data_IF_060975007913
#
_entry.id   IF_060975007913
#
_cell.length_a   1.000
_cell.length_b   1.000
_cell.length_c   1.000
_cell.angle_alpha   90.00
_cell.angle_beta   90.00
_cell.angle_gamma   90.00
#
_symmetry.space_group_name_H-M   'P 1'
#
loop_
_entity.id
_entity.type
_entity.pdbx_description
1 polymer ?
#
# COMPACT_ATOMS: atom_id res chain seq x y z
N UNK A 1 -15.46 20.52 -3.20
CA UNK A 1 -15.46 19.73 -2.01
C UNK A 1 -14.21 20.32 -0.51
N UNK A 2 -14.45 19.69 0.00
CA UNK A 2 -13.27 20.34 1.17
C UNK A 2 -11.85 19.71 1.10
N UNK A 3 -11.68 18.53 0.57
CA UNK A 3 -10.58 18.04 0.08
C UNK A 3 -9.76 18.86 -1.30
N UNK A 4 -10.39 19.19 -2.06
CA UNK A 4 -9.81 20.11 -3.63
C UNK A 4 -9.22 21.14 -2.94
N UNK A 5 -10.01 21.57 -1.62
CA UNK A 5 -9.64 23.12 -1.39
C UNK A 5 -8.12 23.02 -0.54
N UNK A 6 -8.38 21.99 0.27
CA UNK A 6 -6.58 21.84 0.57
C UNK A 6 -5.76 21.57 0.01
N UNK A 7 -6.15 20.28 -1.48
CA UNK A 7 -5.23 20.10 -2.62
C UNK A 7 -4.40 21.31 -3.31
N UNK A 8 -5.49 22.24 -3.62
CA UNK A 8 -5.10 23.36 -4.08
C UNK A 8 -4.50 24.25 -3.35
N UNK A 9 -5.04 24.60 -2.33
CA UNK A 9 -3.51 24.83 -1.37
C UNK A 9 -2.44 24.69 -1.21
N UNK A 10 -2.12 23.23 -0.97
CA UNK A 10 -1.06 22.18 -1.01
C UNK A 10 0.01 22.68 -2.11
N UNK A 11 -1.17 22.50 -3.34
CA UNK A 11 -0.19 22.93 -4.54
C UNK A 11 0.45 24.51 -4.70
N UNK A 12 -0.25 25.51 -4.23
CA UNK A 12 -0.03 26.64 -4.24
C UNK A 12 1.67 27.11 -3.30
N UNK A 13 1.22 26.26 -1.91
CA UNK A 13 2.64 25.77 -1.14
C UNK A 13 3.32 25.65 -1.43
N UNK A 14 3.50 24.50 -3.04
CA UNK A 14 4.55 24.19 -3.71
C UNK A 14 4.45 22.74 -3.29
N UNK A 15 3.84 21.60 -2.94
CA UNK A 15 3.43 20.35 -3.62
C UNK A 15 3.69 20.12 -5.21
N UNK A 16 4.32 19.51 -4.82
CA UNK A 16 4.16 18.57 -6.80
C UNK A 16 3.47 17.77 -6.87
N UNK A 17 2.48 17.31 -6.31
CA UNK A 17 1.33 16.65 -6.70
C UNK A 17 0.56 16.12 -5.38
N UNK A 18 0.05 15.00 -6.14
CA UNK A 18 -0.93 14.11 -4.94
C UNK A 18 -0.29 12.91 -5.04
N UNK A 19 -0.57 12.30 -3.84
CA UNK A 19 -0.05 10.91 -3.79
C UNK A 19 -1.73 10.00 -3.02
N UNK A 20 -1.69 8.92 -3.79
CA UNK A 20 -3.03 7.59 -3.08
C UNK A 20 -2.87 6.68 -2.36
N UNK A 21 -3.31 5.67 -1.42
CA UNK A 21 -3.02 4.35 -1.11
C UNK A 21 -4.21 3.75 -0.73
N UNK A 22 -4.02 3.27 -2.11
CA UNK A 22 -6.24 2.70 -2.52
C UNK A 22 -6.30 1.48 -2.16
N UNK A 23 -5.36 0.72 -2.10
CA UNK A 23 -4.76 -0.91 -1.34
C UNK A 23 -5.44 -1.09 0.17
N UNK A 24 -5.65 0.54 0.93
CA UNK A 24 -5.71 0.41 2.24
C UNK A 24 -6.18 1.68 2.88
N UNK A 25 -7.45 1.32 4.16
CA UNK A 25 -7.89 2.21 4.60
C UNK A 25 -6.93 3.59 5.09
N UNK A 26 -7.75 4.64 5.11
CA UNK A 26 -9.28 5.03 4.22
C UNK A 26 -8.95 5.20 3.10
N UNK A 27 -8.05 5.34 2.06
CA UNK A 27 -7.90 5.29 0.63
C UNK A 27 -8.82 4.21 -0.13
N UNK A 28 -8.72 3.16 0.45
CA UNK A 28 -9.64 2.46 -0.36
C UNK A 28 -11.04 2.62 -0.42
N UNK A 29 -11.50 3.83 0.88
CA UNK A 29 -13.27 3.58 -0.15
C UNK A 29 -13.35 4.66 -0.69
N UNK A 30 -12.10 5.79 -1.22
CA UNK A 30 -12.22 6.55 -2.37
C UNK A 30 -12.87 6.12 -3.77
N UNK A 31 -13.81 6.84 -4.66
CA UNK A 31 -14.54 6.12 -5.33
C UNK A 31 -13.82 6.99 -6.64
N UNK A 32 -13.92 6.50 -7.97
CA UNK A 32 -13.38 7.39 -8.92
C UNK A 32 -13.71 8.41 -8.98
N UNK A 33 -15.39 9.25 -8.83
CA UNK A 33 -15.12 10.62 -9.29
C UNK A 33 -14.05 11.34 -8.53
N UNK A 34 -14.12 11.13 -7.34
CA UNK A 34 -13.57 11.51 -5.89
C UNK A 34 -11.83 11.42 -6.63
N UNK A 35 -11.54 10.48 -7.09
CA UNK A 35 -10.13 10.69 -7.62
C UNK A 35 -10.01 11.68 -8.66
N UNK A 36 -10.71 11.35 -9.67
CA UNK A 36 -10.65 12.33 -10.92
C UNK A 36 -10.34 13.69 -10.46
N UNK A 37 -11.71 13.87 -9.53
CA UNK A 37 -11.73 15.22 -9.29
C UNK A 37 -10.35 15.86 -8.80
N UNK A 38 -9.92 15.32 -7.64
CA UNK A 38 -8.60 15.50 -7.51
C UNK A 38 -7.34 15.78 -8.36
N UNK A 39 -7.08 14.58 -9.53
CA UNK A 39 -6.18 14.73 -10.41
C UNK A 39 -6.68 16.13 -11.46
N UNK A 40 -8.10 16.16 -11.39
CA UNK A 40 -8.05 17.54 -12.29
C UNK A 40 -7.41 18.27 -11.45
N UNK A 41 -7.45 18.80 -10.71
CA UNK A 41 -6.81 19.72 -9.74
C UNK A 41 -5.13 19.56 -10.10
N UNK A 42 -4.52 18.47 -10.18
CA UNK A 42 -3.24 18.39 -9.90
C UNK A 42 -2.82 18.84 -11.30
N UNK A 43 -3.69 18.35 -11.93
CA UNK A 43 -3.54 18.86 -13.63
C UNK A 43 -3.43 20.02 -14.08
N UNK A 44 -4.34 20.66 -13.53
CA UNK A 44 -4.61 22.37 -13.76
C UNK A 44 -3.29 23.28 -13.24
N UNK A 45 -2.40 22.17 -11.97
CA UNK A 45 -1.70 23.27 -11.53
C UNK A 45 -0.30 22.33 -12.23
N UNK A 46 -0.31 21.53 -12.89
CA UNK A 46 0.60 20.87 -13.92
C UNK A 46 1.79 20.21 -13.12
N UNK A 47 0.93 19.54 -11.94
CA UNK A 47 1.56 18.42 -10.99
C UNK A 47 1.41 16.74 -11.45
N UNK A 48 1.83 15.94 -10.64
CA UNK A 48 1.75 15.06 -10.90
C UNK A 48 0.70 13.88 -9.79
N UNK A 49 0.51 12.68 -10.12
CA UNK A 49 -0.72 11.63 -9.61
C UNK A 49 0.65 10.68 -9.24
N UNK A 50 0.90 10.22 -8.17
CA UNK A 50 1.19 8.96 -7.72
C UNK A 50 0.00 7.97 -7.10
N UNK A 51 0.46 6.75 -7.66
CA UNK A 51 -0.61 5.95 -6.80
C UNK A 51 -0.41 4.60 -6.73
N UNK A 52 -0.22 3.77 -5.01
CA UNK A 52 -0.45 2.75 -4.62
C UNK A 52 -1.85 2.22 -5.47
N UNK A 53 -1.90 1.56 -6.28
CA UNK A 53 -3.21 1.25 -6.96
C UNK A 53 -3.87 0.07 -6.35
N UNK A 54 -5.17 0.61 -6.53
CA UNK A 54 -5.77 -0.40 -5.73
C UNK A 54 -5.97 -1.84 -5.18
N UNK A 55 -5.49 -2.47 -6.45
CA UNK A 55 -5.21 -4.00 -6.11
C UNK A 55 -4.39 -4.66 -7.31
N UNK A 56 -3.27 -5.36 -7.51
CA UNK A 56 -2.41 -5.49 -7.60
C UNK A 56 -2.29 -7.32 -7.77
N UNK A 57 -3.45 -8.11 -7.31
CA UNK A 57 -3.55 -9.59 -7.26
C UNK A 57 -4.41 -10.38 -8.72
N UNK A 58 -4.78 -10.81 -8.42
CA UNK A 58 -5.83 -11.73 -9.23
C UNK A 58 -6.98 -10.25 -9.71
N UNK A 59 -7.10 -9.29 -9.41
CA UNK A 59 -7.79 -8.18 -9.76
C UNK A 59 -7.00 -6.88 -10.29
N UNK A 60 -6.05 -7.00 -10.62
CA UNK A 60 -4.79 -6.34 -11.13
C UNK A 60 -5.42 -5.34 -12.18
N UNK A 61 -6.10 -5.76 -13.09
CA UNK A 61 -6.80 -5.44 -14.23
C UNK A 61 -7.68 -4.18 -13.65
N UNK A 62 -8.44 -4.23 -12.47
CA UNK A 62 -9.02 -3.50 -12.25
C UNK A 62 -8.18 -2.29 -11.93
N UNK A 63 -7.19 -2.80 -10.45
CA UNK A 63 -6.79 -1.85 -10.07
C UNK A 63 -5.57 -0.64 -10.84
N UNK A 64 -5.27 -1.12 -11.58
CA UNK A 64 -4.20 -0.67 -12.38
C UNK A 64 -5.11 0.34 -13.78
N UNK A 65 -6.00 -0.14 -14.34
CA UNK A 65 -7.15 0.28 -15.00
C UNK A 65 -7.80 1.73 -14.65
N UNK A 66 -7.69 1.80 -13.60
CA UNK A 66 -8.46 2.98 -12.43
C UNK A 66 -7.59 4.12 -12.45
N UNK A 67 -6.02 3.39 -12.24
CA UNK A 67 -4.99 4.67 -12.26
C UNK A 67 -5.39 5.96 -13.91
N UNK A 68 -5.07 4.54 -14.76
CA UNK A 68 -4.62 4.77 -16.12
C UNK A 68 -5.93 5.57 -16.96
N UNK A 69 -7.31 4.94 -16.30
CA UNK A 69 -8.37 6.21 -16.81
C UNK A 69 -8.86 7.10 -16.24
N UNK A 70 -7.85 7.43 -14.94
CA UNK A 70 -8.25 8.64 -14.05
C UNK A 70 -7.27 9.16 -15.16
N UNK A 71 -6.11 9.22 -15.40
CA UNK A 71 -5.26 10.44 -15.95
C UNK A 71 -5.61 10.43 -17.43
N UNK A 72 -6.21 9.21 -17.79
CA UNK A 72 -7.23 9.53 -19.06
C UNK A 72 -7.97 11.16 -19.29
N UNK A 73 -8.92 10.68 -18.20
CA UNK A 73 -10.20 11.45 -18.00
C UNK A 73 -9.50 12.93 -17.65
N UNK A 74 -8.00 13.46 -16.78
CA UNK A 74 -7.83 14.44 -15.93
C UNK A 74 -6.75 15.18 -17.08
N UNK A 75 -5.99 13.95 -18.07
CA UNK A 75 -4.71 14.76 -18.29
C UNK A 75 -3.99 14.77 -17.03
N UNK A 76 -3.73 14.39 -15.81
CA UNK A 76 -2.91 14.31 -14.49
C UNK A 76 -1.70 13.31 -15.56
N UNK A 77 -0.23 13.95 -15.15
CA UNK A 77 1.01 13.24 -15.06
C UNK A 77 0.91 12.18 -14.57
N UNK A 78 0.85 10.71 -14.39
CA UNK A 78 0.65 9.39 -13.89
C UNK A 78 1.91 8.82 -13.58
N UNK A 79 2.44 8.75 -12.05
CA UNK A 79 3.03 7.59 -11.15
C UNK A 79 2.35 6.54 -10.84
N UNK A 80 2.56 5.23 -11.57
CA UNK A 80 2.08 4.24 -10.81
C UNK A 80 3.27 3.81 -10.40
N UNK A 81 2.82 3.82 -8.74
CA UNK A 81 4.01 3.13 -7.51
C UNK A 81 4.12 1.73 -7.46
N UNK A 82 5.30 1.40 -7.58
CA UNK A 82 5.89 0.06 -7.04
C UNK A 82 4.82 -1.13 -8.00
N UNK A 83 5.20 -1.05 -8.80
CA UNK A 83 4.01 -1.81 -10.01
C UNK A 83 3.77 -3.21 -9.75
N UNK A 84 4.71 -3.84 -9.47
CA UNK A 84 5.13 -5.44 -9.09
C UNK A 84 3.63 -6.15 -8.84
N UNK A 85 3.11 -6.74 -9.89
CA UNK A 85 2.12 -7.38 -9.44
C UNK A 85 2.30 -8.74 -7.98
N UNK A 86 1.17 -8.77 -7.21
CA UNK A 86 1.51 -9.36 -5.70
C UNK A 86 0.77 -10.88 -5.97
N UNK A 87 1.15 -11.85 -5.10
CA UNK A 87 0.91 -13.03 -5.02
C UNK A 87 -0.63 -13.49 -5.07
N UNK A 88 -0.94 -14.28 -6.10
CA UNK A 88 -2.22 -14.84 -6.19
C UNK A 88 -2.73 -14.04 -8.28
N UNK A 89 -2.34 -13.17 -8.53
CA UNK A 89 -1.82 -12.73 -9.69
C UNK A 89 -2.07 -13.61 -10.98
N UNK A 90 -2.61 -13.81 -11.96
CA UNK A 90 -2.41 -14.35 -13.03
C UNK A 90 -1.04 -14.54 -14.03
N UNK A 91 -0.26 -15.25 -14.64
CA UNK A 91 1.03 -15.26 -15.03
C UNK A 91 1.11 -14.43 -15.78
N UNK A 92 0.45 -13.70 -16.93
CA UNK A 92 0.83 -12.66 -17.96
C UNK A 92 0.26 -11.25 -17.16
N UNK A 93 0.00 -11.23 -15.96
CA UNK A 93 -0.67 -9.84 -15.41
C UNK A 93 0.48 -9.01 -15.65
N UNK A 94 1.83 -8.80 -15.23
CA UNK A 94 2.94 -8.05 -15.50
C UNK A 94 3.37 -7.33 -16.66
N UNK A 95 2.69 -8.71 -17.75
CA UNK A 95 3.05 -8.31 -19.03
C UNK A 95 1.68 -7.25 -19.73
N UNK A 96 0.58 -7.83 -19.43
CA UNK A 96 -0.45 -6.84 -19.96
C UNK A 96 -0.51 -5.24 -18.54
N UNK A 97 -0.52 -5.56 -17.85
CA UNK A 97 0.17 -3.92 -16.98
C UNK A 97 1.32 -3.19 -17.89
N UNK A 98 2.53 -3.79 -18.71
CA UNK A 98 3.38 -2.49 -19.04
C UNK A 98 2.51 -2.02 -20.53
N UNK A 99 2.07 -3.55 -21.17
CA UNK A 99 0.93 -3.18 -22.05
C UNK A 99 0.26 -2.29 -22.42
N UNK A 100 -1.03 -1.77 -21.42
CA UNK A 100 -1.72 -1.25 -20.95
C UNK A 100 -1.20 -0.08 -20.62
N UNK A 101 -0.17 0.50 -19.86
CA UNK A 101 0.66 1.47 -20.08
C UNK A 101 1.25 2.29 -21.18
N UNK A 102 1.57 1.36 -22.38
CA UNK A 102 2.64 1.62 -23.34
C UNK A 102 1.15 2.08 -24.43
N UNK A 103 0.23 1.58 -24.78
CA UNK A 103 -1.13 1.78 -25.30
C UNK A 103 -1.24 3.17 -24.75
N UNK A 104 -1.61 3.37 -23.39
CA UNK A 104 -1.83 5.10 -22.91
C UNK A 104 -0.99 5.80 -23.22
N UNK A 105 0.18 5.39 -23.51
CA UNK A 105 1.00 6.55 -23.53
C UNK A 105 1.11 6.87 -25.13
N UNK A 106 0.77 5.85 -26.60
CA UNK A 106 0.36 6.12 -27.19
C UNK A 106 -0.85 7.11 -27.48
N UNK A 107 -1.79 7.15 -26.62
CA UNK A 107 -2.52 7.77 -26.70
C UNK A 107 -2.49 9.07 -26.39
N UNK A 108 -1.43 10.00 -25.83
CA UNK A 108 -0.69 10.88 -25.25
C UNK A 108 -0.64 11.52 -23.86
N UNK A 109 -1.13 10.10 -23.14
CA UNK A 109 -1.05 10.33 -21.94
C UNK A 109 0.69 10.10 -20.88
N UNK A 110 1.17 11.19 -20.30
CA UNK A 110 1.86 11.10 -19.63
C UNK A 110 1.78 9.96 -18.15
N UNK A 111 2.60 8.78 -19.13
CA UNK A 111 2.43 7.19 -17.49
C UNK A 111 4.14 7.60 -17.71
N UNK A 112 4.62 7.10 -15.92
CA UNK A 112 5.53 6.47 -15.78
C UNK A 112 5.10 5.03 -14.56
N UNK A 113 6.04 4.56 -14.29
CA UNK A 113 5.77 3.70 -13.44
C UNK A 113 7.14 3.27 -12.66
N UNK A 114 7.22 2.80 -11.19
CA UNK A 114 8.36 2.32 -10.81
C UNK A 114 8.21 1.36 -10.16
N UNK A 115 9.21 0.70 -9.54
CA UNK A 115 9.16 -1.30 -9.17
C UNK A 115 9.98 -1.08 -7.64
N UNK A 116 9.87 -2.07 -6.93
CA UNK A 116 11.12 -2.54 -6.00
C UNK A 116 11.86 -3.77 -6.11
N UNK A 117 12.82 -3.61 -6.53
CA UNK A 117 13.51 -4.57 -7.20
C UNK A 117 14.13 -5.05 -6.31
N UNK A 118 13.00 -6.26 -5.36
CA UNK A 118 12.86 -7.69 -5.01
C UNK A 118 11.35 -8.08 -4.64
N UNK A 119 11.84 -9.73 -4.26
CA UNK A 119 10.90 -10.86 -4.33
C UNK A 119 10.17 -10.33 -3.25
N UNK A 120 10.20 -9.54 -2.08
CA UNK A 120 9.93 -9.33 -1.33
C UNK A 120 8.82 -8.05 -1.01
N UNK A 121 7.53 -8.58 -0.56
CA UNK A 121 6.67 -7.25 0.29
C UNK A 121 6.80 -7.26 1.47
N UNK A 122 6.25 -6.20 1.48
CA UNK A 122 6.69 -5.77 3.52
C UNK A 122 5.34 -4.73 4.59
N UNK A 123 4.56 -5.58 5.06
CA UNK A 123 3.54 -4.79 5.55
C UNK A 123 3.36 -4.90 7.19
N UNK A 124 2.26 -4.03 7.88
CA UNK A 124 2.02 -4.44 9.09
C UNK A 124 1.45 -5.57 8.81
N UNK A 125 1.17 -6.11 10.24
CA UNK A 125 0.19 -7.45 10.22
C UNK A 125 -0.67 -6.96 10.30
N UNK A 126 -1.40 -6.48 11.12
CA UNK A 126 -3.01 -5.78 11.64
C UNK A 126 -3.22 -5.60 9.72
N UNK A 127 -2.94 -4.73 8.85
CA UNK A 127 -3.16 -5.01 7.19
C UNK A 127 -3.91 -6.22 6.71
N UNK A 128 -3.50 -7.33 7.30
CA UNK A 128 -4.23 -8.96 7.09
C UNK A 128 -5.86 -8.87 7.83
N UNK A 129 -5.67 -7.84 9.10
CA UNK A 129 -7.33 -7.78 9.14
C UNK A 129 -8.32 -7.39 8.58
N UNK A 130 -9.32 -7.33 8.85
CA UNK A 130 -11.15 -7.05 7.87
C UNK A 130 -11.28 -5.89 8.02
N UNK A 131 -11.59 -4.38 7.21
CA UNK A 131 -11.46 -3.37 7.12
C UNK A 131 -12.39 -2.95 8.51
N UNK A 132 -13.41 -3.18 8.84
CA UNK A 132 -14.01 -2.97 10.32
C UNK A 132 -13.06 -3.13 11.42
N UNK A 133 -11.84 -3.65 11.88
CA UNK A 133 -11.37 -3.81 12.81
C UNK A 133 -10.63 -2.71 12.73
N UNK A 134 -10.11 -2.09 12.02
CA UNK A 134 -9.43 -0.59 11.82
C UNK A 134 -10.87 0.22 12.41
N UNK A 135 -11.37 0.73 12.67
CA UNK A 135 -12.22 1.31 13.31
C UNK A 135 -12.55 0.64 14.85
N UNK A 136 -11.79 0.06 15.28
CA UNK A 136 -12.50 0.07 16.81
C UNK A 136 -10.97 0.66 17.84
N UNK A 137 -11.30 1.10 18.77
CA UNK A 137 -9.93 1.01 19.68
C UNK A 137 -9.44 0.03 20.06
N UNK A 138 -7.99 -0.20 20.08
CA UNK A 138 -7.15 -0.72 21.21
C UNK A 138 -7.79 -2.48 21.81
N UNK A 139 -8.22 -1.93 23.11
CA UNK A 139 -8.88 -2.62 23.76
C UNK A 139 -9.93 -3.80 23.12
N UNK A 140 -11.32 -2.94 22.28
CA UNK A 140 -12.13 -3.84 21.69
C UNK A 140 -11.44 -4.87 20.87
N UNK A 141 -9.93 -4.35 19.82
CA UNK A 141 -9.36 -5.62 18.74
C UNK A 141 -8.86 -6.23 19.67
N UNK A 142 -8.01 -5.88 20.79
CA UNK A 142 -7.49 -7.02 21.69
C UNK A 142 -8.45 -7.80 22.26
N UNK A 143 -9.74 -7.45 23.10
CA UNK A 143 -10.60 -8.04 23.38
C UNK A 143 -11.09 -9.28 22.41
N UNK A 144 -11.27 -8.88 21.01
CA UNK A 144 -11.41 -9.91 19.60
C UNK A 144 -10.06 -10.74 19.61
N UNK A 145 -9.09 -10.17 19.10
CA UNK A 145 -7.80 -11.14 19.29
C UNK A 145 -7.41 -12.38 20.47
N UNK A 146 -8.30 -12.13 21.92
CA UNK A 146 -8.25 -12.81 23.38
C UNK A 146 -9.32 -13.81 23.14
N UNK A 147 -9.99 -13.93 22.05
CA UNK A 147 -11.40 -14.89 22.11
C UNK A 147 -11.42 -15.26 20.38
N UNK A 148 -11.52 -16.95 21.07
CA UNK A 148 -11.58 -18.40 19.88
C UNK A 148 -12.68 -17.37 19.07
N UNK A 149 -14.22 -16.91 19.41
CA UNK A 149 -14.99 -16.45 18.22
C UNK A 149 -14.85 -14.90 17.65
N UNK A 150 -13.76 -14.20 18.56
CA UNK A 150 -13.34 -13.19 17.95
C UNK A 150 -11.95 -13.18 16.70
N UNK A 151 -11.17 -14.14 17.41
CA UNK A 151 -9.94 -14.41 16.27
C UNK A 151 -10.48 -14.91 15.14
N UNK A 152 -11.67 -16.31 15.16
CA UNK A 152 -12.46 -16.73 13.86
C UNK A 152 -13.45 -15.08 13.09
N UNK A 153 -13.37 -14.64 13.42
CA UNK A 153 -14.43 -13.53 12.74
C UNK A 153 -13.20 -12.47 12.21
N UNK A 154 -11.67 -12.39 12.57
CA UNK A 154 -11.11 -11.78 11.82
C UNK A 154 -10.37 -12.14 11.26
N UNK A 155 -10.22 -13.68 10.91
CA UNK A 155 -10.20 -14.19 9.94
C UNK A 155 -10.70 -14.13 8.76
N UNK A 156 -12.09 -13.81 8.95
CA UNK A 156 -13.21 -13.59 8.12
C UNK A 156 -12.73 -12.14 7.14
N UNK A 157 -11.87 -12.05 6.27
CA UNK A 157 -11.88 -10.78 5.73
C UNK A 157 -11.75 -10.85 3.97
N UNK A 158 -12.55 -10.25 3.41
CA UNK A 158 -13.61 -10.51 2.06
C UNK A 158 -12.79 -9.74 1.12
N UNK A 159 -11.49 -8.93 1.69
CA UNK A 159 -11.11 -8.22 1.12
C UNK A 159 -9.49 -8.13 1.26
N UNK A 160 -9.07 -9.37 0.90
CA UNK A 160 -7.61 -9.49 2.11
C UNK A 160 -6.57 -8.70 1.15
N UNK A 161 -5.66 -7.86 1.80
CA UNK A 161 -4.57 -7.85 1.15
C UNK A 161 -3.59 -8.34 1.19
N UNK A 162 -2.67 -9.86 1.85
CA UNK A 162 -2.23 -10.97 1.41
C UNK A 162 -2.85 -11.74 1.09
N UNK A 163 -3.17 -12.37 0.05
CA UNK A 163 -3.64 -13.57 -0.06
C UNK A 163 -2.84 -14.65 -0.02
N UNK A 164 -1.48 -14.79 0.80
CA UNK A 164 -0.46 -15.34 1.18
C UNK A 164 -0.86 -15.37 2.47
N UNK A 165 -1.15 -14.93 3.27
CA UNK A 165 -1.97 -15.42 4.63
C UNK A 165 -3.33 -16.25 4.68
N UNK A 166 -4.05 -15.71 3.75
CA UNK A 166 -5.22 -16.44 3.59
C UNK A 166 -5.05 -17.82 3.13
N UNK A 167 -4.25 -18.24 2.22
CA UNK A 167 -4.11 -19.21 1.26
C UNK A 167 -3.16 -20.19 2.65
N UNK A 168 -2.66 -19.72 3.81
CA UNK A 168 -2.22 -19.85 5.33
C UNK A 168 -0.41 -20.62 4.15
N UNK A 169 -0.27 -19.75 3.46
CA UNK A 169 1.81 -19.94 3.16
C UNK A 169 2.37 -19.11 3.94
N UNK A 170 2.42 -19.38 5.26
CA UNK A 170 2.76 -18.73 6.85
C UNK A 170 4.87 -19.29 6.45
N UNK A 171 4.97 -20.39 5.91
CA UNK A 171 7.17 -20.41 5.20
C UNK A 171 6.62 -19.42 4.57
N UNK A 172 6.22 -19.11 3.51
CA UNK A 172 6.82 -17.87 2.77
C UNK A 172 6.60 -16.19 3.19
N UNK A 173 5.87 -16.08 4.83
CA UNK A 173 5.70 -14.88 5.74
C UNK A 173 6.93 -15.08 6.58
N UNK A 174 7.90 -14.05 6.96
CA UNK A 174 8.77 -14.10 7.90
C UNK A 174 8.11 -12.81 8.64
N UNK A 175 8.55 -12.46 10.22
CA UNK A 175 8.28 -11.52 11.13
C UNK A 175 9.54 -10.53 10.50
N UNK A 176 9.63 -9.28 10.48
CA UNK A 176 10.67 -8.20 9.85
C UNK A 176 11.00 -7.91 11.36
N UNK A 177 10.14 -7.21 11.73
CA UNK A 177 10.04 -6.26 12.92
C UNK A 177 8.90 -6.48 14.39
N UNK A 178 9.67 -7.25 15.59
CA UNK A 178 8.46 -6.59 16.74
C UNK A 178 8.99 -6.01 18.00
N UNK A 179 8.64 -5.50 18.65
CA UNK A 179 9.44 -4.48 20.14
C UNK A 179 9.43 -5.81 20.33
N UNK A 180 8.41 -6.42 20.90
CA UNK A 180 8.69 -7.73 22.11
C UNK A 180 8.98 -8.93 21.68
N UNK A 181 9.11 -9.13 20.70
CA UNK A 181 9.58 -10.46 19.74
C UNK A 181 10.65 -10.23 18.90
N UNK A 182 11.89 -9.26 19.25
CA UNK A 182 13.22 -9.26 18.39
C UNK A 182 13.51 -10.45 18.46
N UNK A 183 13.60 -11.29 19.42
CA UNK A 183 14.22 -12.76 19.37
C UNK A 183 13.95 -13.41 18.03
N UNK A 184 12.66 -13.09 17.88
CA UNK A 184 11.87 -13.85 16.59
C UNK A 184 11.80 -13.03 15.43
N UNK A 185 12.77 -12.15 14.89
CA UNK A 185 12.76 -11.54 13.72
C UNK A 185 13.51 -12.04 12.84
N UNK A 186 13.14 -12.23 11.46
CA UNK A 186 13.60 -13.51 10.39
C UNK A 186 13.48 -14.62 10.49
N UNK A 187 12.61 -15.25 11.97
CA UNK A 187 11.78 -16.64 11.65
C UNK A 187 10.18 -16.33 10.53
N UNK A 188 10.35 -17.49 9.83
CA UNK A 188 8.76 -17.70 9.37
C UNK A 188 7.93 -18.09 10.41
N UNK A 189 6.27 -17.37 9.96
CA UNK A 189 5.33 -17.60 10.81
C UNK A 189 5.17 -19.08 11.15
N UNK A 190 5.83 -20.17 9.67
CA UNK A 190 5.22 -21.25 10.63
C UNK A 190 6.46 -21.88 11.07
N UNK A 191 7.41 -21.73 11.25
CA UNK A 191 8.05 -21.75 12.46
C UNK A 191 7.98 -21.51 13.86
N UNK A 192 7.55 -19.84 13.65
CA UNK A 192 7.07 -19.39 15.09
C UNK A 192 6.11 -20.18 15.57
N UNK A 193 5.06 -20.98 14.84
CA UNK A 193 3.83 -21.30 14.64
C UNK A 193 4.19 -22.96 15.57
N UNK A 194 5.40 -23.98 14.32
CA UNK A 194 5.61 -25.04 15.17
C UNK A 194 5.95 -24.97 16.91
N UNK A 195 6.96 -24.10 17.00
CA UNK A 195 7.18 -23.60 18.50
C UNK A 195 6.77 -23.27 19.46
N UNK A 196 5.81 -22.83 18.82
CA UNK A 196 4.08 -21.95 20.18
C UNK A 196 3.59 -23.44 20.17
N UNK A 197 3.30 -24.28 18.93
CA UNK A 197 2.23 -25.67 19.00
C UNK A 197 0.76 -24.60 18.64
N UNK A 198 0.92 -23.76 17.86
CA UNK A 198 -0.38 -22.70 17.22
C UNK A 198 -0.28 -23.28 15.69
N UNK A 199 -1.63 -21.82 15.42
CA UNK A 199 -1.67 -22.15 13.78
C UNK A 199 -0.74 -20.83 13.58
N UNK A 200 -0.56 -20.35 11.86
CA UNK A 200 0.14 -19.43 11.83
C UNK A 200 -1.13 -18.00 12.04
N UNK A 201 -2.28 -17.87 12.09
CA UNK A 201 -2.87 -17.18 12.43
C UNK A 201 -2.74 -16.79 13.76
N UNK A 202 -3.18 -17.46 14.81
CA UNK A 202 -2.67 -17.48 16.18
C UNK A 202 -2.13 -16.48 16.17
N UNK A 203 -0.65 -17.60 16.29
CA UNK A 203 0.72 -16.45 16.26
C UNK A 203 0.70 -15.06 15.56
N UNK A 204 0.33 -14.73 14.25
CA UNK A 204 0.40 -13.41 14.14
C UNK A 204 -0.80 -12.74 15.25
N UNK A 205 -1.55 -13.14 15.94
CA UNK A 205 -2.88 -12.34 16.63
C UNK A 205 -2.00 -12.07 18.17
N UNK A 206 -1.27 -13.14 18.31
CA UNK A 206 -0.44 -13.61 19.57
C UNK A 206 0.96 -12.02 19.19
N UNK A 207 1.70 -11.80 18.19
CA UNK A 207 2.45 -11.44 18.04
C UNK A 207 2.28 -9.89 18.11
N UNK A 208 0.39 -9.63 17.88
CA UNK A 208 -0.01 -8.38 17.76
C UNK A 208 -0.40 -8.08 19.30
N UNK A 209 -0.68 -8.87 19.63
CA UNK A 209 -1.31 -8.64 21.42
C UNK A 209 0.21 -8.51 21.91
N UNK A 210 1.62 -9.22 21.93
CA UNK A 210 2.16 -8.77 22.53
C UNK A 210 3.25 -7.79 22.40
N UNK A 211 3.09 -7.03 21.91
CA UNK A 211 3.49 -6.02 20.95
C UNK A 211 2.73 -4.42 21.75
N UNK A 212 1.88 -4.67 22.70
CA UNK A 212 0.86 -4.07 23.15
C UNK A 212 0.59 -2.75 22.74
N UNK A 213 1.26 -1.35 23.12
CA UNK A 213 0.73 -0.17 22.42
C UNK A 213 2.10 0.01 21.23
N UNK A 214 2.88 -1.08 21.17
CA UNK A 214 3.72 -1.01 19.68
C UNK A 214 3.15 -1.79 18.73
N UNK A 215 2.19 -2.41 18.66
CA UNK A 215 1.30 -3.27 17.73
C UNK A 215 1.41 -3.26 16.19
N UNK A 216 1.26 -1.90 15.93
CA UNK A 216 0.83 -1.08 14.76
C UNK A 216 3.23 -1.22 14.25
N UNK A 217 3.93 -1.38 15.06
CA UNK A 217 5.09 -1.82 14.94
C UNK A 217 5.34 -3.14 15.07
N UNK A 218 4.53 -4.16 14.53
CA UNK A 218 4.70 -5.44 14.02
C UNK A 218 4.46 -5.47 12.64
N UNK A 219 5.72 -5.75 11.91
CA UNK A 219 5.77 -5.90 10.44
C UNK A 219 6.42 -7.31 10.37
N UNK A 220 5.27 -7.60 9.24
CA UNK A 220 5.65 -8.85 8.41
C UNK A 220 6.50 -8.52 6.99
N UNK A 221 7.17 -9.81 6.91
CA UNK A 221 7.86 -9.55 5.03
C UNK A 221 7.11 -10.88 4.30
N UNK A 222 6.90 -10.80 3.42
CA UNK A 222 6.62 -12.45 2.66
C UNK A 222 7.17 -12.16 1.07
N UNK A 223 7.05 -13.68 0.75
CA UNK A 223 7.73 -13.98 -0.33
C UNK A 223 6.80 -13.79 -1.92
N UNK A 224 6.51 -12.39 -1.90
CA UNK A 224 4.71 -11.95 -3.17
C UNK A 224 5.00 -11.60 -4.04
N UNK A 225 6.56 -11.45 -4.55
CA UNK A 225 7.00 -11.26 -5.95
C UNK A 225 7.03 -12.37 -6.67
N UNK A 226 7.30 -11.70 -8.15
CA UNK A 226 7.56 -13.08 -8.93
C UNK A 226 9.19 -12.08 -9.70
N UNK A 227 10.08 -13.14 -9.61
CA UNK A 227 11.65 -12.44 -10.44
C UNK A 227 11.15 -12.40 -11.73
N UNK A 228 10.65 -13.29 -12.22
CA UNK A 228 10.60 -12.86 -13.71
C UNK A 228 9.70 -11.61 -13.81
N UNK A 229 8.78 -11.08 -13.43
CA UNK A 229 8.15 -9.88 -13.59
C UNK A 229 9.10 -8.79 -12.81
N UNK A 230 10.03 -8.70 -12.17
CA UNK A 230 10.95 -8.00 -11.62
C UNK A 230 11.84 -7.73 -12.80
N UNK A 231 12.25 -8.21 -13.21
CA UNK A 231 13.51 -8.24 -14.49
C UNK A 231 12.45 -8.11 -16.01
N UNK A 232 11.32 -8.34 -16.02
CA UNK A 232 10.08 -7.82 -17.06
C UNK A 232 10.30 -5.90 -17.26
N UNK A 233 10.24 -5.64 -15.47
CA UNK A 233 9.58 -4.45 -15.40
C UNK A 233 11.24 -3.82 -15.45
N UNK A 234 12.20 -3.82 -14.73
CA UNK A 234 13.81 -3.51 -14.89
C UNK A 234 14.21 -3.30 -16.67
N UNK A 235 13.55 -3.97 -17.68
CA UNK A 235 14.15 -4.12 -19.06
C UNK A 235 13.34 -3.16 -19.64
N UNK A 236 12.23 -2.65 -19.38
CA UNK A 236 11.17 -1.52 -19.57
C UNK A 236 11.80 -0.43 -19.79
N UNK A 237 11.61 0.50 -20.54
CA UNK A 237 11.88 1.93 -21.05
C UNK A 237 10.90 2.75 -19.94
N UNK A 238 10.00 2.45 -20.02
CA UNK A 238 9.21 3.31 -18.96
C UNK A 238 9.48 2.95 -17.22
N UNK A 239 10.25 2.43 -16.99
CA UNK A 239 11.07 2.11 -15.97
C UNK A 239 11.71 3.88 -15.43
N UNK A 240 11.17 4.36 -14.52
CA UNK A 240 11.93 5.33 -13.95
C UNK A 240 12.77 5.06 -12.47
N UNK A 241 13.48 4.89 -12.38
CA UNK A 241 13.87 4.74 -10.93
C UNK A 241 14.11 5.64 -10.06
N UNK A 242 13.39 6.21 -9.57
CA UNK A 242 13.69 7.72 -8.75
C UNK A 242 14.29 7.08 -7.59
N UNK A 243 16.08 7.37 -7.67
CA UNK A 243 16.95 7.61 -7.02
C UNK A 243 16.80 7.66 -5.74
N UNK A 244 15.39 8.07 -5.17
CA UNK A 244 15.02 8.93 -3.62
C UNK A 244 13.69 7.86 -3.85
N UNK A 245 13.50 6.37 -3.45
CA UNK A 245 11.99 5.91 -3.03
C UNK A 245 11.84 6.36 -1.89
N UNK A 246 10.60 7.04 -2.34
CA UNK A 246 9.63 7.56 -1.10
C UNK A 246 8.79 6.47 -0.96
N UNK A 247 9.52 5.61 0.56
CA UNK A 247 8.53 4.56 1.16
C UNK A 247 6.80 5.37 1.77
N UNK A 248 6.03 5.13 1.13
CA UNK A 248 4.81 5.53 1.20
C UNK A 248 4.37 4.67 2.25
N UNK A 249 5.02 4.80 3.50
CA UNK A 249 4.06 4.36 4.90
C UNK A 249 4.66 4.79 5.89
N UNK A 250 4.81 5.03 7.13
CA UNK A 250 4.94 5.43 8.36
C UNK A 250 6.26 5.12 8.92
N UNK A 251 7.43 5.40 8.01
CA UNK A 251 8.79 5.81 8.50
C UNK A 251 8.91 7.22 8.65
N UNK A 252 8.87 7.86 9.30
CA UNK A 252 9.52 9.62 9.70
C UNK A 252 10.83 9.64 9.66
N UNK A 253 11.53 9.10 9.33
CA UNK A 253 12.99 8.58 9.58
C UNK A 253 13.26 9.22 8.70
N UNK A 254 13.32 8.93 7.12
CA UNK A 254 13.66 9.60 6.37
C UNK A 254 13.42 11.45 5.59
N UNK A 255 12.38 11.57 6.62
CA UNK A 255 12.03 13.10 6.46
C UNK A 255 13.04 14.67 6.84
N UNK A 256 13.95 14.08 8.07
CA UNK A 256 14.39 15.38 8.80
C UNK A 256 15.64 15.10 7.62
N UNK A 257 15.77 15.08 6.79
CA UNK A 257 17.26 15.15 6.27
C UNK A 257 17.27 16.30 5.28
N UNK A 258 15.60 17.07 4.61
CA UNK A 258 15.90 17.74 4.37
C UNK A 258 14.24 18.61 3.79
N UNK A 259 14.06 18.92 5.16
CA UNK A 259 12.97 19.94 5.59
C UNK A 259 11.34 19.31 4.35
N UNK A 260 10.85 18.50 4.80
CA UNK A 260 9.87 17.91 3.96
C UNK A 260 9.02 17.76 5.08
N UNK A 261 7.93 18.70 5.01
CA UNK A 261 6.56 18.66 5.39
C UNK A 261 5.19 17.65 4.73
N UNK A 262 4.93 16.45 5.92
CA UNK A 262 4.17 15.75 5.52
C UNK A 262 3.00 15.84 6.18
N UNK A 263 1.89 16.12 5.33
CA UNK A 263 0.64 16.48 5.97
C UNK A 263 -0.23 15.56 6.05
N UNK A 264 -0.23 14.67 7.06
CA UNK A 264 -1.32 13.38 7.20
C UNK A 264 -2.60 13.96 7.29
N UNK A 265 -3.61 14.45 6.65
CA UNK A 265 -4.95 14.75 6.80
C UNK A 265 -5.57 13.45 6.68
N UNK A 266 -5.96 13.14 8.48
CA UNK A 266 -7.21 12.28 8.58
C UNK A 266 -8.23 13.18 9.42
N UNK A 267 -9.33 13.16 8.80
CA UNK A 267 -10.64 13.76 9.45
C UNK A 267 -11.58 12.46 10.09
N UNK A 268 -12.33 12.67 10.92
CA UNK A 268 -13.07 11.75 12.16
C UNK A 268 -14.17 10.95 10.52
N UNK A 269 -14.22 11.39 9.68
CA UNK A 269 -15.10 10.52 8.70
C UNK A 269 -14.71 9.87 7.63
N UNK A 270 -13.20 8.97 8.18
CA UNK A 270 -12.66 7.60 7.33
C UNK A 270 -12.39 7.38 5.76
N UNK A 271 -12.33 8.81 5.05
CA UNK A 271 -12.59 7.95 3.73
C UNK A 271 -11.61 8.65 2.45
N UNK A 272 -10.17 9.14 2.96
CA UNK A 272 -9.24 9.45 1.93
C UNK A 272 -8.06 9.77 2.86
N UNK A 273 -6.82 8.86 2.47
CA UNK A 273 -5.99 9.35 3.06
C UNK A 273 -5.06 9.66 1.44
N UNK A 274 -4.25 11.39 1.71
CA UNK A 274 -4.13 12.39 1.26
C UNK A 274 -2.79 12.38 1.47
N UNK A 275 -1.59 12.21 0.94
CA UNK A 275 -0.51 11.84 1.32
C UNK A 275 0.10 13.32 0.54
N UNK A 276 0.12 14.69 0.95
CA UNK A 276 0.38 15.84 0.04
C UNK A 276 2.41 15.77 0.74
N UNK A 277 3.10 15.89 -0.45
CA UNK A 277 4.69 16.30 -0.09
C UNK A 277 4.51 17.88 -0.45
N UNK A 278 4.56 18.71 0.37
CA UNK A 278 4.88 20.33 0.36
C UNK A 278 6.43 20.26 0.37
N UNK A 279 7.55 20.69 -0.41
CA UNK A 279 8.77 21.10 -0.55
C UNK A 279 8.55 22.62 -0.09
N UNK A 280 9.39 23.02 1.13
CA UNK A 280 9.57 24.53 1.60
C UNK A 280 10.24 24.90 -0.07
N UNK A 281 9.90 25.66 -0.48
CA UNK A 281 10.62 26.37 -1.48
C UNK A 281 11.71 27.22 -1.14
N UNK A 282 13.19 26.68 -1.54
CA UNK A 282 14.07 27.66 -0.86
C UNK A 282 14.17 29.10 -1.32
#
# INVERSE_FOLDING_TARGET
>A
MLWVKLLEQSLEEGAFGLTTGLEYNPGKMANYDEIAALCGVVARADGFYATHSRNRDSRYLVGFREALDVARKTGVRLQISHITPKYGRPEHAMRNTVQMIEWTREEGVDVAMDMMPTNWNHTNATALLPSWSSALAKDQLFAQMKSTKGRERLKKNPLPIWKLAVDEKWDKIRLLASSANADKCGMTIDEIARKRKTTGWDVVFDLILEDGDGYQGVFLTGEGFSEADNRLVLQSFLYVQWNRTLWLWPTTVLLRKYDWEVFLVTTGAQNLLVIIFVTKKC
#
